data_IF_009508449651
#
_entry.id   IF_009508449651
#
_cell.length_a   1.000
_cell.length_b   1.000
_cell.length_c   1.000
_cell.angle_alpha   90.00
_cell.angle_beta   90.00
_cell.angle_gamma   90.00
#
_symmetry.space_group_name_H-M   'P 1'
#
loop_
_entity.id
_entity.type
_entity.pdbx_description
1 polymer ?
#
# COMPACT_ATOMS: atom_id res chain seq x y z
N UNK A 1 -3.91 5.02 -21.99
CA UNK A 1 -3.54 4.61 -20.76
C UNK A 1 -3.37 2.56 -21.24
N UNK A 2 -1.80 2.59 -21.32
CA UNK A 2 -1.60 0.80 -21.55
C UNK A 2 -2.67 0.10 -20.63
N UNK A 3 -2.70 -1.49 -21.33
CA UNK A 3 -3.34 -2.63 -20.78
C UNK A 3 -2.15 -3.09 -19.47
N UNK A 4 -2.66 -3.63 -18.52
CA UNK A 4 -1.79 -4.54 -17.81
C UNK A 4 -1.20 -5.40 -18.04
N UNK A 5 -0.07 -5.63 -17.96
CA UNK A 5 0.73 -7.00 -18.47
C UNK A 5 1.26 -7.71 -17.52
N UNK A 6 0.98 -8.64 -16.96
CA UNK A 6 1.50 -9.42 -16.12
C UNK A 6 3.09 -9.93 -16.13
N UNK A 7 3.47 -10.08 -17.60
CA UNK A 7 5.25 -10.45 -17.64
C UNK A 7 5.73 -8.98 -17.25
N UNK A 8 5.15 -7.88 -17.05
CA UNK A 8 5.43 -6.35 -16.55
C UNK A 8 5.10 -5.80 -16.36
N UNK A 9 4.75 -6.09 -14.82
CA UNK A 9 3.08 -5.26 -14.26
C UNK A 9 3.49 -4.04 -13.38
N UNK A 10 4.76 -3.55 -14.06
CA UNK A 10 4.71 -2.21 -12.66
C UNK A 10 4.67 -0.72 -13.95
N UNK A 11 4.43 -1.16 -15.27
CA UNK A 11 4.17 -0.03 -16.12
C UNK A 11 2.93 0.21 -16.11
N UNK A 12 2.58 1.86 -16.88
CA UNK A 12 1.22 2.53 -16.99
C UNK A 12 0.42 2.34 -15.66
N UNK A 13 1.25 1.99 -14.34
CA UNK A 13 0.33 2.01 -13.15
C UNK A 13 -0.34 3.71 -12.45
N UNK A 14 -0.56 3.62 -11.75
CA UNK A 14 -0.75 4.71 -10.63
C UNK A 14 0.63 5.28 -10.37
N UNK A 15 0.66 6.52 -10.49
CA UNK A 15 1.89 7.40 -10.08
C UNK A 15 2.31 6.78 -9.22
N UNK A 16 1.40 6.89 -7.94
CA UNK A 16 2.02 6.89 -6.75
C UNK A 16 2.70 5.37 -6.12
N UNK A 17 2.19 4.09 -7.08
CA UNK A 17 2.77 3.12 -6.95
C UNK A 17 4.45 3.40 -6.69
N UNK A 18 5.35 3.99 -7.85
CA UNK A 18 6.56 4.26 -8.38
C UNK A 18 7.10 4.91 -7.31
N UNK A 19 6.04 6.44 -6.68
CA UNK A 19 6.21 6.99 -5.83
C UNK A 19 6.37 6.24 -3.78
N UNK A 20 5.92 5.04 -3.51
CA UNK A 20 5.74 4.79 -2.35
C UNK A 20 6.34 3.44 -2.51
N UNK A 21 6.36 2.29 -3.34
CA UNK A 21 7.39 0.74 -3.61
C UNK A 21 8.39 1.14 -4.32
N UNK A 22 9.17 0.28 -3.30
CA UNK A 22 10.66 -0.50 -4.47
C UNK A 22 10.26 -1.63 -5.30
N UNK A 23 9.85 -1.71 -6.34
CA UNK A 23 9.52 -3.05 -7.24
C UNK A 23 10.35 -3.46 -7.72
N UNK A 24 10.19 -4.89 -8.73
CA UNK A 24 11.73 -5.09 -8.94
C UNK A 24 11.77 -4.81 -10.47
N UNK A 25 12.99 -4.55 -10.57
CA UNK A 25 13.62 -3.76 -11.71
C UNK A 25 13.91 -2.42 -11.41
N UNK A 26 12.80 -1.66 -10.84
CA UNK A 26 13.09 -0.57 -10.37
C UNK A 26 14.68 0.10 -9.59
N UNK A 27 15.08 0.98 -10.74
CA UNK A 27 16.39 1.56 -10.04
C UNK A 27 16.22 2.80 -8.83
N UNK A 28 16.64 2.33 -7.87
CA UNK A 28 16.42 2.76 -6.43
C UNK A 28 18.08 3.19 -5.53
N UNK A 29 18.60 4.48 -5.68
CA UNK A 29 19.53 5.00 -5.72
C UNK A 29 21.18 4.05 -6.11
N UNK A 30 20.63 4.33 -7.74
CA UNK A 30 21.80 3.73 -8.41
C UNK A 30 21.76 2.41 -8.34
N UNK A 31 21.35 1.44 -8.23
CA UNK A 31 21.00 0.11 -7.51
C UNK A 31 19.52 -0.57 -8.54
N UNK A 32 19.59 -1.33 -9.01
CA UNK A 32 18.79 -2.20 -10.20
C UNK A 32 17.84 -3.01 -8.56
N UNK A 33 16.97 -2.87 -8.10
CA UNK A 33 16.02 -3.49 -7.29
C UNK A 33 15.77 -5.23 -7.91
N UNK A 34 16.70 -6.27 -7.33
CA UNK A 34 16.93 -7.51 -7.90
C UNK A 34 16.28 -8.52 -7.52
N UNK A 35 15.07 -8.74 -6.53
CA UNK A 35 14.59 -9.78 -5.61
C UNK A 35 14.43 -11.07 -6.17
N UNK A 36 13.74 -10.68 -7.92
CA UNK A 36 13.37 -12.20 -8.21
C UNK A 36 14.04 -12.62 -8.67
N UNK A 37 15.65 -12.15 -8.50
CA UNK A 37 16.55 -13.06 -9.07
C UNK A 37 17.27 -13.90 -7.86
N UNK A 38 17.41 -15.44 -8.14
CA UNK A 38 18.02 -15.88 -7.23
C UNK A 38 19.43 -16.22 -6.34
N UNK A 39 19.26 -15.97 -5.56
CA UNK A 39 20.91 -15.51 -5.19
C UNK A 39 21.66 -14.53 -4.54
N UNK A 40 20.37 -13.70 -5.41
CA UNK A 40 20.40 -11.68 -5.51
C UNK A 40 20.24 -11.67 -3.50
N UNK A 41 21.17 -10.35 -3.32
CA UNK A 41 20.83 -9.76 -2.25
C UNK A 41 19.68 -9.11 -1.39
N UNK A 42 19.05 -9.03 -2.46
CA UNK A 42 17.27 -8.58 -2.42
C UNK A 42 16.54 -10.06 -2.25
N UNK A 43 16.78 -11.04 -2.63
CA UNK A 43 15.72 -12.02 -2.64
C UNK A 43 15.42 -12.60 -1.34
N UNK A 44 13.88 -13.12 -1.37
CA UNK A 44 13.29 -13.29 0.18
C UNK A 44 13.88 -13.83 1.16
N UNK A 45 14.25 -15.05 0.34
CA UNK A 45 15.43 -16.21 0.77
C UNK A 45 16.44 -15.97 1.64
N UNK A 46 17.41 -14.80 0.56
CA UNK A 46 18.49 -14.84 1.00
C UNK A 46 19.43 -14.35 2.59
N UNK A 47 18.40 -13.22 3.50
CA UNK A 47 18.58 -12.68 4.68
C UNK A 47 17.55 -12.21 5.20
N UNK A 48 17.82 -12.58 6.48
CA UNK A 48 17.16 -11.75 7.30
C UNK A 48 16.07 -10.60 7.66
N UNK A 49 16.91 -9.24 6.74
CA UNK A 49 17.00 -8.19 6.86
C UNK A 49 15.91 -8.19 5.49
N UNK A 50 16.15 -9.28 4.06
CA UNK A 50 15.33 -9.52 3.17
C UNK A 50 13.79 -9.19 3.19
N UNK A 51 13.93 -8.51 1.78
CA UNK A 51 12.21 -8.13 1.64
C UNK A 51 11.79 -9.89 2.12
N UNK A 52 10.24 -9.62 2.22
CA UNK A 52 9.90 -10.76 2.58
C UNK A 52 8.76 -11.17 1.33
N UNK A 53 8.46 -9.90 0.94
CA UNK A 53 7.03 -9.79 -0.66
C UNK A 53 7.56 -9.35 -1.79
N UNK A 54 9.20 -9.57 -1.74
CA UNK A 54 9.51 -8.51 -3.15
C UNK A 54 9.50 -7.58 -3.53
N UNK A 55 8.76 -6.65 -2.17
CA UNK A 55 8.99 -5.21 -2.66
C UNK A 55 9.41 -4.72 -0.99
N UNK A 56 9.81 -3.35 -1.52
CA UNK A 56 10.19 -2.75 -0.28
C UNK A 56 9.45 -1.31 -0.12
N UNK A 57 10.03 -0.56 1.09
CA UNK A 57 9.46 0.93 1.19
C UNK A 57 9.99 2.07 0.37
N UNK A 58 9.54 2.89 -0.18
CA UNK A 58 10.24 3.90 -0.78
C UNK A 58 9.49 5.54 0.12
N UNK A 59 8.25 5.73 0.20
CA UNK A 59 8.07 6.70 0.75
C UNK A 59 8.72 7.44 1.93
N UNK A 60 8.62 8.37 1.96
CA UNK A 60 9.69 8.82 3.63
C UNK A 60 11.09 8.36 3.38
N UNK A 61 11.71 7.91 2.44
CA UNK A 61 12.90 7.38 2.71
C UNK A 61 13.88 7.30 1.23
N UNK A 62 13.19 8.48 -0.02
CA UNK A 62 13.96 8.87 -0.95
C UNK A 62 14.25 10.62 -0.78
N UNK A 63 15.15 10.99 -1.45
CA UNK A 63 16.42 10.48 -1.84
C UNK A 63 17.25 9.77 -0.70
N UNK A 64 17.72 8.79 -0.61
CA UNK A 64 18.28 8.21 0.57
C UNK A 64 19.58 9.29 0.92
N UNK A 65 20.25 9.78 0.25
CA UNK A 65 21.41 10.49 0.41
C UNK A 65 20.80 11.95 0.95
N UNK A 66 19.51 12.25 1.44
CA UNK A 66 19.66 13.61 2.06
C UNK A 66 19.69 13.13 3.57
N UNK A 67 20.35 12.41 3.89
CA UNK A 67 20.33 11.93 5.13
C UNK A 67 22.33 11.46 5.66
N UNK A 68 22.88 12.15 6.56
CA UNK A 68 24.54 11.87 6.34
C UNK A 68 24.51 10.24 7.64
N UNK A 69 23.07 10.15 8.21
CA UNK A 69 22.99 9.32 9.45
C UNK A 69 21.44 8.91 8.97
N UNK A 70 21.50 7.35 8.61
CA UNK A 70 20.12 6.91 8.55
C UNK A 70 19.97 6.22 10.03
N UNK A 71 20.30 6.58 11.16
CA UNK A 71 19.53 6.10 12.47
C UNK A 71 19.37 7.58 12.84
N UNK A 72 19.97 8.96 12.59
CA UNK A 72 19.22 10.54 13.05
C UNK A 72 18.89 11.06 11.89
N UNK A 73 17.62 10.61 11.42
CA UNK A 73 17.03 11.42 10.14
C UNK A 73 15.83 12.38 10.90
N UNK A 74 15.91 13.51 10.06
CA UNK A 74 15.20 14.25 10.84
C UNK A 74 13.51 14.30 10.11
N UNK A 75 13.33 13.42 9.36
CA UNK A 75 12.12 12.92 8.81
C UNK A 75 11.04 13.56 9.25
N UNK A 76 10.18 14.28 8.35
CA UNK A 76 8.79 14.74 9.09
C UNK A 76 8.05 13.64 8.42
N UNK A 77 7.63 12.84 9.48
CA UNK A 77 6.46 11.93 9.22
C UNK A 77 5.08 12.44 9.70
N UNK A 78 3.93 12.71 8.40
CA UNK A 78 2.95 13.43 8.64
C UNK A 78 1.82 12.50 9.24
N UNK A 79 1.47 13.52 10.38
CA UNK A 79 0.22 13.03 10.70
C UNK A 79 -1.12 13.24 10.60
N UNK A 80 -1.30 14.27 10.01
CA UNK A 80 -2.88 14.83 9.54
C UNK A 80 -1.97 15.56 8.31
N UNK A 81 -2.97 15.52 6.82
CA UNK A 81 -2.41 16.52 5.78
C UNK A 81 -3.33 16.41 5.05
N UNK A 82 -3.65 17.61 4.44
CA UNK A 82 -5.13 18.20 3.20
C UNK A 82 -5.46 17.26 2.71
N UNK A 83 -4.86 16.18 1.93
CA UNK A 83 -5.81 14.90 1.55
C UNK A 83 -6.34 14.31 2.18
N UNK A 84 -6.41 13.85 3.82
CA UNK A 84 -7.11 13.69 4.65
C UNK A 84 -7.91 13.81 4.77
N UNK A 85 -8.10 15.30 4.78
CA UNK A 85 -9.49 16.51 5.12
C UNK A 85 -10.43 16.33 3.61
N UNK A 86 -9.49 15.98 2.70
CA UNK A 86 -10.53 16.04 1.08
C UNK A 86 -11.14 14.77 0.72
N UNK A 87 -10.66 13.55 2.04
CA UNK A 87 -10.92 11.97 1.32
C UNK A 87 -11.84 11.80 2.32
N UNK A 88 -11.80 12.27 3.91
CA UNK A 88 -12.46 12.24 4.67
C UNK A 88 -13.83 12.82 4.63
N UNK A 89 -14.03 13.91 4.21
CA UNK A 89 -14.60 15.25 3.47
C UNK A 89 -15.28 14.09 2.44
N UNK A 90 -15.19 14.15 1.40
CA UNK A 90 -15.70 13.15 0.30
C UNK A 90 -16.42 11.75 0.80
N UNK A 91 -15.49 10.93 1.86
CA UNK A 91 -15.97 10.23 2.46
C UNK A 91 -17.21 9.99 3.18
N UNK A 92 -17.18 10.54 4.13
CA UNK A 92 -18.80 11.58 4.91
C UNK A 92 -19.99 11.66 3.94
N UNK A 93 -19.49 12.60 2.57
CA UNK A 93 -20.53 12.90 2.00
C UNK A 93 -21.34 11.76 1.26
N UNK A 94 -20.52 10.52 0.61
CA UNK A 94 -20.99 9.57 0.09
C UNK A 94 -21.85 8.67 0.88
N UNK A 95 -21.54 8.62 2.50
CA UNK A 95 -22.72 7.62 3.39
C UNK A 95 -23.35 8.71 4.09
N UNK A 96 -23.54 9.94 3.69
CA UNK A 96 -24.67 10.69 3.50
C UNK A 96 -25.66 10.78 2.55
N UNK A 97 -24.77 9.99 1.02
CA UNK A 97 -25.81 9.90 0.15
C UNK A 97 -26.13 11.45 -0.92
N UNK A 98 -24.87 12.35 0.27
CA UNK A 98 -24.87 13.34 -0.97
C UNK A 98 -23.33 13.68 -2.09
N UNK A 99 -24.56 13.07 -2.81
CA UNK A 99 -23.26 12.64 -4.45
C UNK A 99 -23.40 14.02 -5.36
N UNK A 100 -22.67 14.88 -5.07
CA UNK A 100 -22.25 16.05 -6.04
C UNK A 100 -21.17 16.60 -6.52
N UNK A 101 -20.96 17.81 -7.24
CA UNK A 101 -19.24 18.15 -7.42
C UNK A 101 -18.54 18.53 -6.96
N UNK A 102 -19.06 18.94 -5.53
CA UNK A 102 -18.15 19.29 -4.23
C UNK A 102 -17.48 18.06 -3.69
N UNK A 103 -18.43 16.44 -3.83
CA UNK A 103 -17.85 15.44 -3.20
C UNK A 103 -17.10 15.23 -4.05
N UNK A 104 -17.05 15.10 -5.59
CA UNK A 104 -16.25 14.61 -6.79
C UNK A 104 -14.94 15.57 -6.70
N UNK A 105 -15.09 16.34 -6.92
CA UNK A 105 -13.98 17.64 -6.14
C UNK A 105 -13.35 17.81 -5.42
N UNK A 106 -13.34 17.12 -4.17
CA UNK A 106 -12.41 16.54 -3.12
C UNK A 106 -11.73 15.37 -3.65
N UNK A 107 -12.00 14.17 -4.30
CA UNK A 107 -11.46 12.98 -4.67
C UNK A 107 -10.88 13.84 -5.74
N UNK A 108 -11.12 14.25 -6.67
CA UNK A 108 -10.55 15.00 -8.06
C UNK A 108 -9.22 15.48 -7.38
N UNK A 109 -9.12 16.73 -6.67
CA UNK A 109 -7.96 17.16 -5.82
C UNK A 109 -7.04 16.37 -5.88
N UNK A 110 -7.32 15.31 -5.29
CA UNK A 110 -5.62 14.47 -4.73
C UNK A 110 -5.59 13.33 -5.96
N UNK A 111 -6.75 12.92 -7.00
CA UNK A 111 -6.31 12.00 -8.00
C UNK A 111 -4.98 13.04 -9.13
N UNK A 112 -5.50 13.98 -9.27
CA UNK A 112 -5.08 15.11 -10.56
C UNK A 112 -3.99 15.27 -9.97
N UNK A 113 -3.90 15.93 -8.79
CA UNK A 113 -1.61 15.88 -8.02
C UNK A 113 -1.56 14.51 -8.09
N UNK A 114 -1.83 13.52 -8.25
CA UNK A 114 -1.28 12.31 -8.16
C UNK A 114 -1.07 11.73 -9.38
N UNK A 115 -1.13 13.22 -10.77
CA UNK A 115 -1.11 12.01 -11.84
C UNK A 115 -1.89 11.41 -12.40
N UNK A 116 -3.16 11.34 -11.78
CA UNK A 116 -4.14 10.09 -12.28
C UNK A 116 -5.42 10.97 -12.80
N UNK A 117 -6.26 10.61 -13.54
CA UNK A 117 -7.48 11.24 -14.29
C UNK A 117 -8.41 11.60 -13.47
N UNK A 118 -9.57 12.56 -13.36
CA UNK A 118 -10.60 13.07 -12.70
C UNK A 118 -11.43 11.43 -12.46
N UNK A 119 -12.29 11.33 -11.78
CA UNK A 119 -13.54 10.24 -11.57
C UNK A 119 -14.38 10.75 -12.51
N UNK A 120 -14.52 8.76 -12.98
CA UNK A 120 -14.74 8.79 -14.17
C UNK A 120 -16.81 8.34 -13.28
N UNK A 121 -17.32 9.68 -13.94
CA UNK A 121 -18.63 9.94 -12.72
C UNK A 121 -19.95 8.78 -13.54
N UNK A 122 -19.75 7.98 -15.30
CA UNK A 122 -20.33 7.18 -15.59
C UNK A 122 -19.96 5.58 -14.59
N UNK A 123 -19.26 5.76 -14.13
CA UNK A 123 -18.59 4.56 -13.65
C UNK A 123 -18.96 4.68 -12.29
N UNK A 124 -18.88 5.64 -11.54
CA UNK A 124 -18.91 5.91 -10.01
C UNK A 124 -20.31 6.75 -9.72
N UNK A 125 -21.47 6.06 -10.25
CA UNK A 125 -22.69 6.98 -10.33
C UNK A 125 -23.70 7.00 -9.21
N UNK A 126 -23.00 5.77 -7.84
CA UNK A 126 -23.96 5.13 -7.00
C UNK A 126 -22.79 5.19 -5.73
N UNK A 127 -23.25 5.51 -4.89
CA UNK A 127 -23.30 5.32 -3.08
C UNK A 127 -22.18 4.00 -3.29
N UNK A 128 -22.60 2.65 -3.44
CA UNK A 128 -21.84 1.70 -3.17
C UNK A 128 -20.65 1.74 -4.38
N UNK A 129 -20.84 2.38 -5.67
CA UNK A 129 -19.70 2.33 -6.03
C UNK A 129 -18.43 3.40 -5.80
N UNK A 130 -19.36 4.45 -5.20
CA UNK A 130 -18.31 5.28 -4.98
C UNK A 130 -17.81 5.40 -3.61
N UNK A 131 -18.47 4.56 -2.38
CA UNK A 131 -17.66 3.63 -1.21
C UNK A 131 -16.51 3.10 -1.45
N UNK A 132 -16.71 2.01 -2.73
CA UNK A 132 -15.85 1.33 -3.06
C UNK A 132 -14.46 2.18 -3.77
N UNK A 133 -14.78 3.50 -4.21
CA UNK A 133 -13.63 4.48 -4.82
C UNK A 133 -13.08 4.95 -4.16
N UNK A 134 -13.47 5.88 -2.74
CA UNK A 134 -12.81 6.15 -1.82
C UNK A 134 -12.36 5.06 -0.82
N UNK A 135 -12.65 3.91 -1.06
CA UNK A 135 -11.67 2.67 0.46
C UNK A 135 -10.19 2.38 -0.54
N UNK A 136 -10.34 2.76 -1.88
CA UNK A 136 -9.40 2.52 -2.75
C UNK A 136 -8.48 3.71 -2.83
N UNK A 137 -8.91 5.19 -3.06
CA UNK A 137 -8.05 5.91 -2.67
C UNK A 137 -7.60 6.29 -1.75
N UNK A 138 -8.00 6.02 -0.47
CA UNK A 138 -7.43 6.04 0.85
C UNK A 138 -6.55 5.23 0.69
N UNK A 139 -6.48 3.60 0.23
CA UNK A 139 -5.53 2.65 0.31
C UNK A 139 -4.37 3.06 0.01
N UNK A 140 -4.62 3.73 -1.26
CA UNK A 140 -3.00 4.27 -2.15
C UNK A 140 -2.63 5.37 -1.54
N UNK A 141 -3.31 6.55 -1.30
CA UNK A 141 -2.70 7.81 -0.48
C UNK A 141 -2.42 7.99 0.44
N UNK A 142 -2.47 7.11 1.66
CA UNK A 142 -1.97 6.74 2.62
C UNK A 142 -0.91 5.39 3.16
N UNK A 143 -1.05 4.77 2.30
CA UNK A 143 0.30 3.57 1.96
C UNK A 143 0.66 3.79 2.85
N UNK A 144 1.53 3.45 4.04
CA UNK A 144 2.80 3.50 4.75
C UNK A 144 2.38 4.84 6.09
N UNK A 145 0.89 5.02 6.20
CA UNK A 145 0.96 6.36 6.87
C UNK A 145 -0.53 6.04 8.38
N UNK A 146 0.02 5.06 8.91
CA UNK A 146 -0.47 4.65 9.93
C UNK A 146 -2.47 4.06 9.67
N UNK A 147 -2.76 4.48 8.55
CA UNK A 147 -4.34 5.06 8.16
C UNK A 147 -4.97 3.10 8.24
N UNK A 148 -4.25 2.21 7.34
CA UNK A 148 -5.11 1.05 6.90
C UNK A 148 -5.43 0.39 8.10
N UNK A 149 -5.11 0.07 8.83
CA UNK A 149 -5.14 -0.62 9.85
C UNK A 149 -6.62 -0.40 10.61
N UNK A 150 -7.12 0.98 11.31
CA UNK A 150 -8.11 1.82 11.32
C UNK A 150 -9.17 1.76 10.24
N UNK A 151 -9.18 2.10 9.20
CA UNK A 151 -9.67 2.15 8.01
C UNK A 151 -10.35 0.84 7.87
N UNK A 152 -9.97 -0.44 8.15
CA UNK A 152 -10.18 -1.58 8.04
C UNK A 152 -10.84 -2.09 8.94
N UNK A 153 -10.65 -1.39 10.42
CA UNK A 153 -11.34 -1.94 11.72
C UNK A 153 -12.81 -0.93 11.17
N UNK A 154 -12.87 0.01 11.00
CA UNK A 154 -14.02 1.15 11.46
C UNK A 154 -14.66 0.81 10.38
N UNK A 155 -14.21 0.47 9.02
CA UNK A 155 -15.05 -0.29 7.77
C UNK A 155 -15.89 -1.84 8.09
N UNK A 156 -15.72 -2.15 9.27
CA UNK A 156 -15.96 -3.18 9.88
C UNK A 156 -15.20 -4.39 8.68
N UNK A 157 -14.43 -4.53 7.47
CA UNK A 157 -14.45 -5.38 6.42
C UNK A 157 -12.69 -6.42 6.79
N UNK A 158 -12.43 -6.36 8.20
CA UNK A 158 -11.50 -6.75 8.91
C UNK A 158 -11.74 -8.68 8.58
N UNK A 159 -13.01 -9.28 8.65
CA UNK A 159 -12.58 -11.00 8.36
C UNK A 159 -12.51 -10.98 7.06
N UNK A 160 -13.14 -9.44 5.96
CA UNK A 160 -13.07 -9.81 4.87
C UNK A 160 -11.39 -10.04 4.12
N UNK A 161 -10.91 -9.07 5.01
CA UNK A 161 -9.41 -8.68 4.22
C UNK A 161 -8.03 -8.74 4.99
N UNK A 162 -8.16 -9.45 6.42
CA UNK A 162 -7.00 -9.69 7.39
C UNK A 162 -7.07 -11.06 6.87
N UNK A 163 -8.30 -12.20 6.69
CA UNK A 163 -8.13 -13.19 6.63
C UNK A 163 -7.27 -13.66 5.21
N UNK A 164 -6.79 -15.04 4.82
CA UNK A 164 -6.50 -15.54 3.97
C UNK A 164 -5.05 -15.57 3.66
N UNK A 165 -4.45 -16.28 2.25
CA UNK A 165 -3.24 -16.03 2.06
C UNK A 165 -2.91 -14.82 1.35
N UNK A 166 -1.34 -14.50 2.01
CA UNK A 166 -1.06 -13.17 1.39
C UNK A 166 0.02 -13.95 0.37
N UNK A 167 0.32 -13.17 -0.75
CA UNK A 167 1.42 -13.06 -1.78
C UNK A 167 2.57 -11.87 -2.30
N UNK A 168 3.79 -12.44 -2.44
CA UNK A 168 4.51 -11.48 -3.01
C UNK A 168 4.72 -11.05 -4.26
N UNK A 169 5.86 -10.87 -4.65
CA UNK A 169 5.88 -10.58 -6.51
C UNK A 169 5.69 -11.62 -7.14
N UNK A 170 5.64 -11.43 -8.35
CA UNK A 170 5.40 -12.56 -9.10
C UNK A 170 6.96 -12.82 -9.24
N UNK A 171 7.02 -14.51 -9.31
CA UNK A 171 8.83 -14.86 -9.85
C UNK A 171 9.02 -14.91 -11.41
N UNK A 172 10.16 -14.66 -11.13
CA UNK A 172 11.38 -15.14 -12.05
C UNK A 172 10.81 -16.58 -13.09
N UNK A 173 10.33 -16.78 -13.86
CA UNK A 173 10.00 -18.26 -14.75
C UNK A 173 11.55 -18.80 -14.69
N UNK A 174 11.71 -19.62 -15.91
CA UNK A 174 13.44 -19.40 -16.73
C UNK A 174 13.68 -19.20 -17.51
N UNK A 175 13.79 -17.65 -17.76
CA UNK A 175 14.32 -16.39 -18.65
C UNK A 175 14.67 -15.64 -17.93
N UNK A 176 15.54 -14.77 -17.73
CA UNK A 176 15.94 -13.54 -17.64
C UNK A 176 14.62 -12.85 -16.80
N UNK A 177 14.70 -12.41 -15.76
CA UNK A 177 13.59 -11.99 -15.36
C UNK A 177 13.82 -10.01 -15.58
N UNK A 178 14.72 -9.59 -15.75
CA UNK A 178 15.23 -7.92 -15.49
C UNK A 178 16.44 -8.06 -16.87
N UNK A 179 15.64 -7.50 -17.42
CA UNK A 179 16.34 -7.05 -19.04
C UNK A 179 17.35 -5.91 -18.75
N UNK A 180 18.04 -6.02 -20.04
CA UNK A 180 19.09 -4.76 -19.89
C UNK A 180 17.91 -3.33 -20.84
N UNK A 181 16.73 -3.88 -21.18
CA UNK A 181 15.97 -2.54 -22.06
C UNK A 181 15.53 -2.11 -20.58
N UNK A 182 15.23 -0.60 -21.00
CA UNK A 182 15.01 0.32 -19.77
C UNK A 182 14.23 1.33 -20.03
N UNK A 183 13.30 1.63 -19.44
CA UNK A 183 12.20 3.21 -19.66
C UNK A 183 13.22 4.12 -19.89
N UNK A 184 12.52 5.39 -19.76
CA UNK A 184 12.75 6.58 -19.83
C UNK A 184 13.27 6.83 -17.98
N UNK A 185 12.91 6.47 -17.76
CA UNK A 185 12.96 7.07 -15.86
C UNK A 185 14.22 5.73 -15.11
N UNK A 186 14.65 4.81 -16.46
CA UNK A 186 15.66 4.16 -15.69
C UNK A 186 15.05 2.79 -15.64
N UNK A 187 14.16 2.44 -15.00
CA UNK A 187 13.84 0.98 -14.68
C UNK A 187 13.78 0.10 -16.00
N UNK A 188 13.92 -0.70 -15.42
CA UNK A 188 14.41 -2.01 -15.97
C UNK A 188 13.04 -2.70 -16.39
N UNK A 189 12.68 -3.02 -17.88
CA UNK A 189 11.97 -3.83 -18.36
C UNK A 189 12.03 -4.93 -17.72
N UNK A 190 10.54 -5.86 -17.80
CA UNK A 190 10.63 -7.14 -17.27
C UNK A 190 10.04 -8.15 -17.79
N UNK A 191 10.34 -9.31 -17.53
CA UNK A 191 9.97 -10.70 -18.22
C UNK A 191 9.55 -11.46 -17.04
N UNK A 192 8.44 -11.57 -16.07
CA UNK A 192 8.08 -12.42 -15.22
C UNK A 192 6.64 -13.53 -15.71
N UNK A 193 7.38 -14.79 -15.68
CA UNK A 193 6.53 -15.66 -15.85
C UNK A 193 5.52 -16.67 -14.88
N UNK A 194 6.65 -16.46 -14.05
CA UNK A 194 5.77 -17.23 -12.59
C UNK A 194 4.64 -16.37 -11.92
N UNK A 195 4.37 -17.09 -10.98
CA UNK A 195 3.01 -16.76 -10.41
C UNK A 195 3.46 -16.35 -9.57
N UNK A 196 3.01 -15.19 -8.59
CA UNK A 196 2.70 -14.47 -7.14
C UNK A 196 3.40 -15.44 -5.99
N UNK A 197 4.30 -15.29 -5.50
CA UNK A 197 4.85 -16.55 -4.30
C UNK A 197 3.91 -15.96 -3.36
N UNK A 198 3.93 -17.40 -2.83
CA UNK A 198 3.26 -17.10 -1.12
C UNK A 198 4.34 -17.05 -0.16
N UNK A 199 3.12 -16.04 0.79
CA UNK A 199 4.04 -15.52 1.72
C UNK A 199 3.68 -15.89 3.31
N UNK A 200 1.94 -15.42 3.26
CA UNK A 200 2.05 -16.27 4.48
C UNK A 200 0.38 -16.59 4.61
N UNK A 201 -0.38 -17.28 5.45
CA UNK A 201 -1.88 -17.00 5.67
C UNK A 201 -1.87 -16.18 6.85
N UNK A 202 -2.87 -15.60 6.90
CA UNK A 202 -3.00 -14.43 7.66
C UNK A 202 -4.42 -14.92 8.44
N UNK A 203 -4.86 -14.62 9.81
CA UNK A 203 -6.22 -15.07 10.49
C UNK A 203 -6.18 -13.99 11.50
N UNK A 204 -7.64 -13.46 11.20
CA UNK A 204 -8.18 -12.38 12.10
C UNK A 204 -9.77 -12.96 12.82
N UNK A 205 -9.83 -13.27 14.22
CA UNK A 205 -10.35 -13.34 14.72
C UNK A 205 -11.23 -12.12 15.19
N UNK A 206 -12.44 -12.05 15.40
CA UNK A 206 -13.83 -10.96 16.03
C UNK A 206 -12.48 -10.00 17.18
N UNK A 207 -12.07 -11.07 18.25
CA UNK A 207 -11.60 -10.41 19.44
C UNK A 207 -10.57 -9.32 19.22
N UNK A 208 -9.63 -9.78 17.83
CA UNK A 208 -8.19 -9.16 17.41
C UNK A 208 -8.82 -7.88 16.76
N UNK A 209 -9.98 -7.49 16.80
CA UNK A 209 -10.29 -5.94 16.38
C UNK A 209 -9.97 -5.10 17.33
N UNK A 210 -9.81 -4.62 18.77
CA UNK A 210 -9.43 -4.30 19.80
C UNK A 210 -8.17 -4.86 20.29
N UNK A 211 -7.04 -4.09 20.64
CA UNK A 211 -5.50 -4.74 21.69
C UNK A 211 -6.20 -5.19 22.81
N UNK A 212 -5.28 -6.46 23.23
CA UNK A 212 -5.88 -6.90 24.87
C UNK A 212 -5.44 -5.54 25.95
N UNK A 213 -6.28 -5.21 26.45
CA UNK A 213 -5.48 -4.60 27.84
C UNK A 213 -4.42 -5.55 28.68
N UNK A 214 -3.65 -4.68 29.27
CA UNK A 214 -2.22 -5.14 29.75
C UNK A 214 -3.09 -6.19 31.24
N UNK A 215 -2.47 -7.62 31.42
CA UNK A 215 -2.71 -8.31 32.89
C UNK A 215 -2.41 -7.19 34.16
N UNK A 216 -1.29 -6.93 33.65
CA UNK A 216 -0.80 -5.55 35.05
C UNK A 216 -1.92 -4.48 35.38
N UNK A 217 -2.20 -4.10 33.96
CA UNK A 217 -3.53 -3.12 33.92
C UNK A 217 -4.82 -3.35 34.85
N UNK A 218 -5.40 -4.88 34.99
CA UNK A 218 -6.41 -5.07 35.05
C UNK A 218 -6.46 -5.67 36.73
N UNK A 219 -4.85 -5.97 37.03
CA UNK A 219 -4.62 -6.86 38.43
C UNK A 219 -4.33 -5.07 39.21
N UNK A 220 -4.22 -3.90 38.63
CA UNK A 220 -3.86 -2.83 39.69
C UNK A 220 -5.45 -2.23 39.57
N UNK A 221 -5.92 -2.14 39.29
CA UNK A 221 -8.00 -1.88 39.17
C UNK A 221 -8.55 -3.17 38.43
N UNK A 222 -9.32 -3.26 39.39
CA UNK A 222 -10.38 -4.74 39.61
C UNK A 222 -11.48 -3.79 38.61
N UNK A 223 -11.77 -2.28 38.47
CA UNK A 223 -13.21 -2.09 37.50
C UNK A 223 -12.63 -2.06 36.85
N UNK A 224 -11.34 -2.01 36.01
CA UNK A 224 -10.87 -2.65 34.09
C UNK A 224 -11.73 -3.51 33.92
N UNK A 225 -12.24 -3.43 32.70
CA UNK A 225 -12.62 -4.95 32.15
C UNK A 225 -12.04 -5.25 31.42
N UNK A 226 -11.83 -6.52 30.85
CA UNK A 226 -11.15 -6.77 29.34
C UNK A 226 -12.64 -6.60 28.37
N UNK A 227 -11.43 -6.64 26.94
CA UNK A 227 -11.68 -6.54 26.19
C UNK A 227 -12.40 -8.14 25.26
N UNK A 228 -13.29 -8.21 25.01
CA UNK A 228 -14.19 -9.58 24.59
C UNK A 228 -13.07 -10.09 23.93
N UNK A 229 -13.00 -11.46 24.49
CA UNK A 229 -12.26 -12.55 23.73
C UNK A 229 -11.10 -12.71 24.22
N UNK A 230 -10.53 -12.02 25.33
CA UNK A 230 -8.74 -11.88 26.06
C UNK A 230 -9.17 -12.62 27.25
#
# INVERSE_FOLDING_TARGET
>A
AGTYDESNPYVNRDPRLAATIVYPGQVYNGKVFSPVISGNDDHPAKANNSTKTGYNFKKYINPIDQYDDMWNTGRNIMVIRYAEVLLSKAEAMIELNLINDEMYAAIDAVRQRAGMPAVDRSKYNSQDKLRQLIRRERRVEFAYEGMRRFDIIRWNIAKDVLNGKVYGCRQAGNENPILDETYPNGDHKLNLQGEPFFVETRTFAEHNRYLPLSQSSLDKNPKLVQNSGY
#
